data_IF_503817857515
#
_entry.id   IF_503817857515
#
_cell.length_a   1.000
_cell.length_b   1.000
_cell.length_c   1.000
_cell.angle_alpha   90.00
_cell.angle_beta   90.00
_cell.angle_gamma   90.00
#
_symmetry.space_group_name_H-M   'P 1'
#
loop_
_entity.id
_entity.type
_entity.pdbx_description
1 polymer ?
#
# COMPACT_ATOMS: atom_id res chain seq x y z
N UNK A 1 -19.60 16.63 -0.18
CA UNK A 1 -19.98 15.75 0.45
C UNK A 1 -18.44 14.66 0.05
N UNK A 2 -17.87 14.42 1.87
CA UNK A 2 -17.24 13.57 1.99
C UNK A 2 -17.52 12.28 1.94
N UNK A 3 -17.18 11.20 0.51
CA UNK A 3 -17.60 10.13 0.59
C UNK A 3 -17.06 9.00 1.44
N UNK A 4 -18.32 8.75 2.84
CA UNK A 4 -17.76 7.80 3.72
C UNK A 4 -17.40 6.36 3.01
N UNK A 5 -16.00 6.50 3.20
CA UNK A 5 -15.67 4.96 2.76
C UNK A 5 -15.90 3.94 4.24
N UNK A 6 -15.85 3.12 3.66
CA UNK A 6 -15.80 1.40 4.59
C UNK A 6 -14.71 1.70 5.35
N UNK A 7 -13.31 2.35 5.06
CA UNK A 7 -12.28 2.15 6.25
C UNK A 7 -12.74 2.93 7.29
N UNK A 8 -13.80 4.19 7.62
CA UNK A 8 -13.97 5.16 8.33
C UNK A 8 -14.31 4.08 9.52
N UNK A 9 -15.57 3.60 9.23
CA UNK A 9 -15.96 2.59 10.28
C UNK A 9 -14.75 1.66 11.12
N UNK A 10 -13.97 1.39 10.17
CA UNK A 10 -12.91 0.42 10.87
C UNK A 10 -11.74 0.58 11.03
N UNK A 11 -11.82 1.79 10.99
CA UNK A 11 -10.45 2.86 11.31
C UNK A 11 -9.91 2.57 12.23
N UNK A 12 -10.74 2.48 13.48
CA UNK A 12 -10.53 2.00 15.02
C UNK A 12 -9.73 1.31 15.33
N UNK A 13 -10.29 -0.12 14.46
CA UNK A 13 -9.88 -1.30 15.19
C UNK A 13 -8.76 -1.42 13.99
N UNK A 14 -8.70 -1.14 12.50
CA UNK A 14 -7.73 -1.33 11.70
C UNK A 14 -6.38 -0.46 12.58
N UNK A 15 -6.48 0.57 13.30
CA UNK A 15 -5.44 1.60 14.08
C UNK A 15 -5.13 0.59 15.40
N UNK A 16 -5.73 0.05 15.89
CA UNK A 16 -5.35 -1.11 17.12
C UNK A 16 -4.29 -1.86 16.32
N UNK A 17 -5.05 -2.50 15.39
CA UNK A 17 -3.99 -3.74 14.97
C UNK A 17 -2.42 -3.69 13.81
N UNK A 18 -2.37 -2.26 13.70
CA UNK A 18 -1.56 -1.42 12.95
C UNK A 18 -0.38 -0.91 14.40
N UNK A 19 -1.31 -0.47 14.97
CA UNK A 19 -0.34 0.14 16.08
C UNK A 19 0.45 1.10 16.20
N UNK A 20 1.34 1.43 17.06
CA UNK A 20 2.44 2.23 16.99
C UNK A 20 3.53 2.39 15.69
N UNK A 21 4.05 1.02 15.30
CA UNK A 21 5.20 0.67 14.86
C UNK A 21 4.55 0.27 13.09
N UNK A 22 3.49 -0.21 13.07
CA UNK A 22 2.95 -1.03 11.74
C UNK A 22 2.75 -2.47 12.50
N UNK A 23 1.86 -3.33 11.76
CA UNK A 23 1.81 -5.07 12.14
C UNK A 23 3.08 -5.49 11.40
N UNK A 24 3.17 -6.88 11.91
CA UNK A 24 4.42 -7.51 11.59
C UNK A 24 5.31 -6.79 10.05
N UNK A 25 3.79 -7.09 8.73
CA UNK A 25 5.07 -6.91 7.80
C UNK A 25 5.37 -5.50 7.16
N UNK A 26 5.12 -4.35 8.22
CA UNK A 26 4.96 -2.83 8.24
C UNK A 26 6.53 -2.76 7.97
N UNK A 27 6.31 -3.45 9.65
CA UNK A 27 8.12 -3.02 10.36
C UNK A 27 9.24 -4.12 9.64
N UNK A 28 8.69 -5.07 9.44
CA UNK A 28 9.77 -5.91 8.60
C UNK A 28 10.47 -5.81 7.26
N UNK A 29 9.16 -5.51 6.40
CA UNK A 29 9.77 -5.87 4.55
C UNK A 29 9.18 -4.27 4.30
N UNK A 30 7.59 -3.83 4.52
CA UNK A 30 7.40 -2.67 3.77
C UNK A 30 8.12 -1.44 4.16
N UNK A 31 8.29 -0.92 5.82
CA UNK A 31 8.65 0.53 5.22
C UNK A 31 10.50 0.29 5.40
N UNK A 32 10.96 -0.49 5.73
CA UNK A 32 12.34 -0.79 5.54
C UNK A 32 12.61 -0.86 4.27
N UNK A 33 12.19 -1.38 3.58
CA UNK A 33 12.65 -1.40 1.49
C UNK A 33 11.84 -0.08 1.09
N UNK A 34 10.32 0.09 1.87
CA UNK A 34 10.20 1.66 0.69
C UNK A 34 10.92 2.81 0.97
N UNK A 35 11.59 2.58 2.45
CA UNK A 35 12.40 3.79 2.72
C UNK A 35 13.66 3.86 2.13
N UNK A 36 14.58 2.61 1.41
CA UNK A 36 15.12 1.99 0.71
C UNK A 36 15.37 2.38 -0.37
N UNK A 37 14.08 2.50 -1.25
CA UNK A 37 13.57 2.95 -2.49
C UNK A 37 13.70 4.26 -2.70
N UNK A 38 12.47 4.65 -1.57
CA UNK A 38 12.66 6.49 -1.93
C UNK A 38 13.50 7.36 -1.89
N UNK A 39 14.72 6.49 -0.71
CA UNK A 39 15.83 7.13 -0.40
C UNK A 39 15.75 8.63 0.12
N UNK A 40 14.66 8.56 1.01
CA UNK A 40 14.41 10.32 1.68
C UNK A 40 15.60 10.99 2.07
N UNK A 41 15.65 12.16 1.40
CA UNK A 41 17.01 13.11 2.29
C UNK A 41 16.16 13.78 2.87
N UNK A 42 16.96 14.04 4.21
CA UNK A 42 16.83 15.39 5.13
C UNK A 42 16.23 16.66 4.05
N UNK A 43 15.39 17.67 4.84
CA UNK A 43 14.86 18.94 4.10
C UNK A 43 14.33 18.44 3.12
N UNK A 44 14.23 17.14 2.25
CA UNK A 44 13.49 16.82 1.22
C UNK A 44 11.49 17.21 1.44
N UNK A 45 10.76 17.10 1.03
CA UNK A 45 9.54 16.98 0.72
C UNK A 45 8.80 15.74 0.54
N UNK A 46 8.03 15.02 1.17
CA UNK A 46 7.50 13.71 1.15
C UNK A 46 5.79 13.53 1.02
N UNK A 47 4.94 13.31 0.35
CA UNK A 47 3.56 13.45 0.57
C UNK A 47 3.31 11.80 0.51
N UNK A 48 2.25 11.62 1.74
CA UNK A 48 2.38 9.86 2.03
C UNK A 48 0.15 10.20 1.66
N UNK A 49 0.24 9.48 0.55
CA UNK A 49 -1.08 9.14 0.20
C UNK A 49 -1.66 7.82 0.42
N UNK A 50 -2.80 8.25 1.15
CA UNK A 50 -3.70 7.34 2.30
C UNK A 50 -2.78 6.82 3.38
N UNK A 51 -2.76 8.40 3.95
CA UNK A 51 -0.97 7.43 5.08
C UNK A 51 -1.94 6.78 6.08
N UNK A 52 -2.94 6.69 5.94
CA UNK A 52 -3.71 5.78 7.57
C UNK A 52 -3.25 6.49 8.95
N UNK A 53 -2.62 5.55 9.49
CA UNK A 53 -2.12 6.26 10.97
C UNK A 53 -0.83 6.81 11.17
N UNK A 54 0.00 7.29 9.71
CA UNK A 54 1.37 7.90 9.63
C UNK A 54 1.85 6.94 10.35
N UNK A 55 2.24 5.53 9.83
CA UNK A 55 2.98 4.93 10.42
C UNK A 55 4.83 5.39 9.52
N UNK A 56 4.39 5.71 8.03
CA UNK A 56 5.48 6.03 7.82
C UNK A 56 6.50 7.23 8.31
N UNK A 57 5.43 8.02 8.45
CA UNK A 57 5.97 9.38 9.04
C UNK A 57 7.09 9.31 10.08
N UNK A 58 6.71 7.95 11.17
CA UNK A 58 7.51 7.86 12.14
C UNK A 58 8.89 7.43 11.89
N UNK A 59 9.35 6.89 10.74
CA UNK A 59 10.80 6.71 10.18
C UNK A 59 11.02 7.11 8.86
N UNK A 60 10.75 8.31 8.94
CA UNK A 60 11.44 9.41 8.01
C UNK A 60 12.39 10.06 8.51
N UNK A 61 13.55 10.74 7.96
CA UNK A 61 14.38 11.95 8.81
C UNK A 61 13.46 12.84 9.13
N UNK A 62 14.01 13.22 10.64
CA UNK A 62 13.30 14.53 11.23
C UNK A 62 13.12 15.49 10.54
N UNK A 63 13.69 15.71 8.97
CA UNK A 63 14.05 16.98 8.84
C UNK A 63 13.13 17.16 7.63
N UNK A 64 12.25 16.28 7.26
CA UNK A 64 11.76 15.91 5.71
C UNK A 64 10.49 16.81 6.20
N UNK A 65 9.75 17.79 5.22
CA UNK A 65 8.56 18.61 4.77
C UNK A 65 8.14 17.10 4.84
N UNK A 66 6.65 16.77 5.64
CA UNK A 66 5.55 15.85 5.18
C UNK A 66 4.42 15.77 5.05
N UNK A 67 3.65 15.74 4.51
CA UNK A 67 1.94 15.79 4.25
C UNK A 67 1.85 14.44 3.95
N UNK A 68 0.93 13.61 4.93
CA UNK A 68 0.36 12.56 4.77
C UNK A 68 -1.61 13.12 4.57
N UNK A 69 -2.28 12.07 3.72
CA UNK A 69 -3.51 12.29 3.31
C UNK A 69 -4.36 11.19 3.42
N UNK A 70 -5.08 11.42 4.60
CA UNK A 70 -6.12 10.10 4.46
C UNK A 70 -7.40 10.33 4.47
N UNK A 71 -8.77 9.62 3.64
CA UNK A 71 -9.91 10.26 4.03
C UNK A 71 -10.65 9.84 5.55
N UNK A 72 -10.17 8.77 5.88
CA UNK A 72 -10.55 8.64 7.40
C UNK A 72 -10.09 9.43 8.44
N UNK A 73 -11.29 10.06 8.89
CA UNK A 73 -11.30 11.32 10.04
C UNK A 73 -10.50 10.52 11.37
N UNK A 74 -10.79 9.51 11.67
CA UNK A 74 -10.22 9.42 12.79
C UNK A 74 -8.79 8.29 12.45
N UNK A 75 -8.17 7.81 11.59
CA UNK A 75 -7.12 7.63 11.23
C UNK A 75 -5.77 8.83 11.63
N UNK A 76 -6.77 9.98 10.95
CA UNK A 76 -5.57 11.23 10.65
C UNK A 76 -5.41 11.99 12.30
N UNK A 77 -6.71 11.87 12.72
CA UNK A 77 -6.35 12.37 14.57
C UNK A 77 -5.43 11.38 15.51
N UNK A 78 -5.91 9.90 14.80
CA UNK A 78 -4.70 8.91 15.66
C UNK A 78 -3.30 9.61 14.86
N UNK A 79 -3.00 9.59 14.20
CA UNK A 79 -1.78 9.80 12.96
C UNK A 79 -1.30 11.36 13.74
N UNK A 80 -1.68 12.46 14.24
CA UNK A 80 -1.35 13.93 15.08
C UNK A 80 -1.28 13.39 16.25
N UNK A 81 -2.12 12.47 17.11
CA UNK A 81 -1.76 12.34 18.35
C UNK A 81 -0.17 11.46 18.73
N UNK A 82 0.00 10.89 17.61
CA UNK A 82 1.23 9.81 17.69
C UNK A 82 2.59 10.02 16.96
N UNK A 83 2.74 11.61 16.24
CA UNK A 83 3.60 12.15 15.67
C UNK A 83 3.70 13.08 16.12
N UNK A 84 4.69 13.60 16.80
CA UNK A 84 4.95 15.31 17.88
C UNK A 84 5.75 15.90 16.49
N UNK A 85 6.18 15.50 15.59
CA UNK A 85 7.16 16.03 14.69
C UNK A 85 6.15 17.61 14.05
N UNK A 86 6.50 18.55 14.24
CA UNK A 86 6.20 19.80 13.75
C UNK A 86 6.25 20.25 12.42
N UNK A 87 6.90 19.84 11.61
CA UNK A 87 7.32 19.39 10.30
C UNK A 87 6.61 18.64 9.67
N UNK A 88 5.95 17.84 10.31
CA UNK A 88 4.48 16.84 9.64
C UNK A 88 3.28 17.21 9.63
N UNK A 89 2.18 17.42 8.36
CA UNK A 89 0.92 17.75 8.43
C UNK A 89 0.12 16.19 8.10
N UNK A 90 -0.66 15.95 8.77
CA UNK A 90 -1.60 15.36 8.43
C UNK A 90 -3.08 16.12 7.84
N UNK A 91 -3.55 15.60 6.99
CA UNK A 91 -4.95 16.17 6.88
C UNK A 91 -5.96 15.20 5.75
N UNK A 92 -7.06 15.56 6.49
CA UNK A 92 -8.40 14.64 5.91
C UNK A 92 -8.83 15.02 4.22
N UNK A 93 -8.37 13.98 3.32
CA UNK A 93 -8.69 14.61 2.08
C UNK A 93 -9.13 13.08 0.71
N UNK A 94 -9.51 13.26 0.39
CA UNK A 94 -9.67 12.29 -0.79
C UNK A 94 -8.80 12.52 -1.81
N UNK A 95 -8.04 11.40 -1.99
CA UNK A 95 -7.23 11.40 -2.97
C UNK A 95 -7.18 11.38 -4.42
N UNK A 96 -8.35 10.93 -4.69
CA UNK A 96 -9.37 10.78 -6.19
C UNK A 96 -9.44 12.32 -6.46
N UNK A 97 -10.06 13.25 -5.64
CA UNK A 97 -10.10 14.57 -5.69
C UNK A 97 -8.73 15.90 -5.72
N UNK A 98 -9.12 16.42 -4.35
CA UNK A 98 -7.98 17.36 -4.47
C UNK A 98 -6.87 16.87 -3.68
N UNK A 99 -5.56 17.22 -3.95
CA UNK A 99 -4.39 16.90 -2.64
C UNK A 99 -4.17 17.91 -2.68
N UNK A 100 -3.95 18.19 -1.54
CA UNK A 100 -3.27 19.73 -0.85
C UNK A 100 -1.59 19.80 -1.19
N UNK A 101 -1.22 20.98 -1.38
CA UNK A 101 -0.02 21.68 -1.39
C UNK A 101 0.66 21.20 -2.81
N UNK A 102 1.88 20.89 -3.15
CA UNK A 102 2.50 21.10 -4.33
C UNK A 102 4.03 20.94 -4.61
N UNK A 103 4.96 20.64 -5.73
CA UNK A 103 5.78 20.50 -5.48
C UNK A 103 6.43 19.53 -4.36
N UNK A 104 6.40 18.59 -4.43
CA UNK A 104 6.87 17.80 -3.69
C UNK A 104 8.35 16.49 -4.43
N UNK A 105 9.34 16.46 -3.23
CA UNK A 105 10.52 15.72 -4.45
C UNK A 105 9.78 14.19 -4.02
N UNK A 106 8.81 14.05 -3.09
CA UNK A 106 8.70 12.02 -3.26
C UNK A 106 7.57 12.29 -2.94
N UNK A 107 6.30 11.51 -3.46
CA UNK A 107 5.18 10.81 -2.67
C UNK A 107 5.58 9.27 -2.80
N UNK A 108 4.35 8.73 -2.48
CA UNK A 108 4.54 7.35 -1.32
C UNK A 108 2.62 6.86 -1.32
N UNK A 109 2.54 5.78 -1.72
CA UNK A 109 1.20 5.03 -1.34
C UNK A 109 1.50 3.61 -1.32
N UNK A 110 1.28 3.31 0.23
CA UNK A 110 1.46 2.17 0.55
C UNK A 110 0.13 1.45 1.32
N UNK A 111 0.07 -0.09 0.59
CA UNK A 111 -0.43 -1.12 0.88
C UNK A 111 -2.48 -0.15 0.35
N UNK A 112 -2.87 0.78 -0.40
CA UNK A 112 -4.14 1.35 -0.49
C UNK A 112 -4.46 1.08 -2.01
N UNK A 113 -3.50 1.47 -2.74
CA UNK A 113 -3.96 1.84 -4.10
C UNK A 113 -5.17 1.17 -4.73
N UNK A 114 -4.96 -0.57 -3.96
CA UNK A 114 -5.73 -1.39 -3.87
C UNK A 114 -6.99 -1.44 -3.73
N UNK A 115 -7.56 -0.62 -2.94
CA UNK A 115 -8.70 -0.39 -2.08
C UNK A 115 -9.09 0.87 -2.59
N UNK A 116 -8.89 1.35 -4.05
CA UNK A 116 -9.39 2.54 -4.43
C UNK A 116 -10.13 2.36 -6.35
N UNK A 117 -11.40 2.75 -6.41
CA UNK A 117 -12.33 2.35 -7.49
C UNK A 117 -10.99 2.74 -8.37
N UNK A 118 -10.90 4.24 -8.61
CA UNK A 118 -10.16 4.86 -9.68
C UNK A 118 -8.79 4.98 -9.52
N UNK A 119 -7.64 4.37 -9.61
CA UNK A 119 -6.41 4.17 -8.93
C UNK A 119 -5.89 5.43 -10.35
N UNK A 120 -6.10 5.23 -11.21
CA UNK A 120 -6.06 6.12 -12.54
C UNK A 120 -5.62 7.56 -12.05
N UNK A 121 -6.87 8.32 -11.54
CA UNK A 121 -7.03 9.54 -10.55
C UNK A 121 -6.79 9.51 -9.41
N UNK A 122 -6.02 8.81 -8.69
CA UNK A 122 -4.78 8.82 -7.78
C UNK A 122 -3.52 9.38 -8.47
N UNK A 123 -3.02 8.58 -9.27
CA UNK A 123 -1.76 8.60 -9.88
C UNK A 123 -1.33 10.30 -10.73
N UNK A 124 -2.79 10.35 -11.50
CA UNK A 124 -2.68 11.45 -12.27
C UNK A 124 -2.62 12.61 -11.30
N UNK A 125 -3.17 12.82 -10.00
CA UNK A 125 -3.37 13.53 -9.02
C UNK A 125 -2.04 13.94 -8.69
N UNK A 126 -1.34 12.90 -8.38
CA UNK A 126 0.23 12.75 -7.71
C UNK A 126 0.77 13.04 -8.67
N UNK A 127 0.80 12.71 -10.16
CA UNK A 127 1.50 13.63 -10.91
C UNK A 127 1.74 15.21 -10.69
N UNK A 128 0.21 15.19 -10.54
CA UNK A 128 0.52 17.00 -10.31
C UNK A 128 0.84 17.41 -9.12
N UNK A 129 1.29 17.41 -8.35
CA UNK A 129 1.90 17.42 -7.33
C UNK A 129 3.49 17.02 -7.21
N UNK A 130 4.12 16.32 -7.59
CA UNK A 130 5.58 16.06 -7.70
C UNK A 130 6.07 17.35 -8.80
N UNK A 131 7.27 17.49 -8.05
CA UNK A 131 8.56 17.95 -9.24
C UNK A 131 8.60 17.50 -10.11
N UNK A 132 8.74 18.12 -11.51
CA UNK A 132 9.84 16.95 -12.36
C UNK A 132 11.11 16.52 -11.92
N UNK A 133 11.47 15.49 -12.03
CA UNK A 133 12.33 14.01 -11.90
C UNK A 133 11.82 13.85 -10.68
N UNK A 134 10.35 14.54 -9.48
CA UNK A 134 10.08 13.41 -8.37
C UNK A 134 9.73 12.00 -8.11
N UNK A 135 9.84 11.42 -7.65
CA UNK A 135 9.39 10.24 -7.37
C UNK A 135 8.08 9.64 -6.66
N UNK A 136 7.58 8.46 -7.44
CA UNK A 136 5.91 8.05 -6.66
C UNK A 136 6.41 6.81 -6.43
N UNK A 137 6.37 6.38 -5.05
CA UNK A 137 6.17 4.71 -4.74
C UNK A 137 5.22 4.36 -4.51
N UNK A 138 4.43 3.25 -5.04
CA UNK A 138 3.79 2.53 -5.18
C UNK A 138 3.70 1.19 -4.19
N UNK A 139 3.40 0.87 -3.19
CA UNK A 139 3.48 -0.67 -2.77
C UNK A 139 2.16 -0.77 -2.72
N UNK A 140 1.82 -2.15 -3.63
CA UNK A 140 0.32 -3.11 -3.03
C UNK A 140 0.56 -4.59 -3.15
N UNK A 141 -0.44 -5.26 -2.43
CA UNK A 141 -0.31 -6.50 -2.88
C UNK A 141 0.02 -6.81 -3.69
N UNK A 142 0.38 -8.34 -4.09
CA UNK A 142 0.87 -8.44 -5.64
C UNK A 142 -0.56 -8.86 -6.32
N UNK A 143 -0.32 -7.96 -7.74
CA UNK A 143 -1.62 -8.18 -8.08
C UNK A 143 -1.75 -9.86 -9.13
N UNK A 144 -1.12 -10.12 -9.00
CA UNK A 144 -1.00 -11.38 -9.79
C UNK A 144 -1.34 -12.63 -8.98
N UNK A 145 -0.16 -12.58 -7.33
CA UNK A 145 -0.40 -13.69 -5.82
C UNK A 145 -1.32 -13.32 -5.29
N UNK A 146 -2.14 -12.06 -5.18
CA UNK A 146 -2.62 -11.86 -3.91
C UNK A 146 -4.35 -10.90 -4.61
N UNK A 147 -4.67 -11.99 -5.58
CA UNK A 147 -6.51 -11.43 -5.35
C UNK A 147 -7.00 -12.05 -4.61
N UNK A 148 -8.14 -11.11 -4.08
CA UNK A 148 -8.86 -11.82 -3.21
C UNK A 148 -10.06 -12.73 -3.35
N UNK A 149 -9.92 -13.90 -3.07
CA UNK A 149 -10.58 -15.02 -3.78
C UNK A 149 -10.28 -15.42 -4.86
N UNK A 150 -9.42 -15.05 -5.50
CA UNK A 150 -9.06 -15.18 -6.94
C UNK A 150 -7.78 -15.95 -6.95
N UNK A 151 -6.76 -16.19 -5.81
CA UNK A 151 -5.90 -16.45 -5.68
C UNK A 151 -5.56 -17.38 -4.30
N UNK A 152 -5.26 -18.35 -4.39
CA UNK A 152 -5.25 -19.48 -3.26
C UNK A 152 -3.87 -20.12 -3.06
N UNK A 153 -3.87 -20.60 -2.10
CA UNK A 153 -2.68 -21.83 -1.69
C UNK A 153 -3.11 -23.00 -1.79
N UNK A 154 -2.48 -23.66 -3.19
CA UNK A 154 -2.81 -25.09 -3.43
C UNK A 154 -1.84 -26.34 -3.24
N UNK A 155 -2.12 -27.15 -2.98
CA UNK A 155 -0.99 -28.58 -2.08
C UNK A 155 -0.57 -29.87 -3.01
N UNK A 156 0.11 -29.98 -4.16
CA UNK A 156 0.30 -31.00 -4.58
C UNK A 156 0.95 -32.28 -3.31
N UNK A 157 -0.02 -33.07 -3.24
CA UNK A 157 0.56 -34.26 -1.95
C UNK A 157 2.02 -34.97 -2.49
N UNK A 158 2.07 -35.35 -4.03
CA UNK A 158 2.54 -36.89 -3.91
C UNK A 158 3.74 -36.14 -4.54
N UNK A 159 3.81 -34.61 -5.08
CA UNK A 159 5.18 -34.28 -5.36
C UNK A 159 5.55 -33.42 -4.05
N UNK A 160 4.79 -33.25 -3.08
CA UNK A 160 5.28 -32.35 -1.84
C UNK A 160 5.81 -30.53 -2.50
N UNK A 161 4.54 -30.26 -3.33
CA UNK A 161 4.59 -28.44 -3.89
C UNK A 161 3.68 -28.54 -3.14
N UNK A 162 3.81 -27.01 -2.30
CA UNK A 162 2.36 -26.15 -2.47
C UNK A 162 3.04 -24.82 -3.51
N UNK A 163 1.99 -24.55 -4.12
CA UNK A 163 1.67 -23.46 -5.62
C UNK A 163 0.56 -22.51 -5.07
N UNK A 164 0.73 -21.57 -6.10
CA UNK A 164 -0.35 -20.53 -6.30
C UNK A 164 -1.44 -20.76 -7.16
N UNK A 165 -2.82 -20.92 -7.00
CA UNK A 165 -3.89 -21.04 -7.99
C UNK A 165 -3.95 -19.42 -7.89
N UNK A 166 -4.34 -19.23 -9.33
CA UNK A 166 -4.28 -17.96 -10.17
C UNK A 166 -5.66 -17.89 -10.81
N UNK A 167 -6.75 -17.17 -10.91
CA UNK A 167 -7.88 -17.06 -11.59
C UNK A 167 -8.00 -15.83 -11.95
N UNK A 168 -8.62 -14.64 -13.16
CA UNK A 168 -9.34 -14.00 -13.55
C UNK A 168 -7.84 -12.99 -13.49
N UNK A 169 -6.90 -13.03 -13.91
CA UNK A 169 -5.98 -12.27 -13.40
C UNK A 169 -5.82 -10.98 -14.64
N UNK A 170 -6.36 -10.84 -15.82
CA UNK A 170 -6.54 -10.30 -16.77
C UNK A 170 -7.76 -9.19 -16.49
N UNK A 171 -8.59 -9.30 -15.82
CA UNK A 171 -10.20 -8.85 -15.46
C UNK A 171 -10.04 -8.07 -14.37
N UNK A 172 -10.05 -6.76 -14.52
CA UNK A 172 -10.61 -5.53 -13.32
C UNK A 172 -11.92 -6.32 -12.94
N UNK A 173 -11.40 -6.34 -11.58
CA UNK A 173 -12.81 -6.71 -10.82
C UNK A 173 -13.06 -5.84 -9.42
N UNK A 174 -14.39 -5.68 -8.77
CA UNK A 174 -14.29 -5.60 -7.33
C UNK A 174 -14.69 -6.45 -6.54
N UNK A 175 -14.16 -6.65 -5.80
CA UNK A 175 -14.18 -7.62 -4.61
C UNK A 175 -14.40 -7.63 -2.83
N UNK A 176 -15.66 -7.71 -2.69
CA UNK A 176 -15.63 -7.45 -1.05
C UNK A 176 -14.66 -7.75 -0.08
N UNK A 177 -14.34 -7.69 0.81
CA UNK A 177 -13.19 -8.00 1.57
C UNK A 177 -14.36 -7.75 2.92
N UNK A 178 -14.33 -9.35 3.79
CA UNK A 178 -15.01 -8.95 5.25
C UNK A 178 -13.48 -8.53 5.94
N UNK A 179 -14.05 -7.44 7.09
CA UNK A 179 -12.95 -6.46 8.03
C UNK A 179 -12.27 -7.85 9.07
N UNK A 180 -13.54 -8.09 9.76
CA UNK A 180 -13.62 -8.89 10.76
C UNK A 180 -13.23 -10.24 10.49
N UNK A 181 -12.60 -11.25 9.89
CA UNK A 181 -12.82 -12.46 9.56
C UNK A 181 -12.56 -13.16 10.92
N UNK A 182 -14.40 -14.04 10.65
CA UNK A 182 -14.90 -15.12 12.40
C UNK A 182 -15.66 -14.04 12.88
N UNK A 183 -16.17 -13.06 12.99
CA UNK A 183 -16.69 -12.24 13.52
C UNK A 183 -18.15 -11.82 12.96
N UNK A 184 -18.18 -11.84 11.94
CA UNK A 184 -19.30 -12.01 10.52
C UNK A 184 -20.26 -10.78 10.89
N UNK A 185 -19.67 -9.85 11.01
CA UNK A 185 -20.47 -8.98 11.75
C UNK A 185 -20.94 -7.88 10.47
N UNK A 186 -20.58 -8.35 9.08
CA UNK A 186 -20.97 -7.48 8.12
C UNK A 186 -20.29 -6.58 7.66
N UNK A 187 -19.43 -6.25 7.38
CA UNK A 187 -18.29 -5.43 7.38
C UNK A 187 -17.79 -5.71 6.72
N UNK A 188 -18.12 -4.72 5.59
CA UNK A 188 -16.63 -5.09 4.06
C UNK A 188 -16.02 -3.18 3.85
N UNK A 189 -14.92 -3.92 3.42
CA UNK A 189 -14.30 -3.26 2.61
C UNK A 189 -13.91 -3.43 1.25
N UNK A 190 -13.83 -2.92 0.06
CA UNK A 190 -13.65 -3.27 -1.26
C UNK A 190 -12.06 -3.42 -1.41
N UNK A 191 -11.37 -4.10 -2.11
CA UNK A 191 -10.62 -4.61 -3.33
C UNK A 191 -10.65 -4.68 -4.90
N UNK A 192 -10.11 -3.90 -5.60
CA UNK A 192 -10.02 -3.36 -6.87
C UNK A 192 -9.32 -4.02 -6.98
N UNK A 193 -8.96 -5.02 -8.61
CA UNK A 193 -7.89 -5.99 -8.71
C UNK A 193 -7.87 -5.41 -10.14
N UNK A 194 -6.64 -4.68 -10.16
CA UNK A 194 -5.69 -4.51 -11.46
C UNK A 194 -4.69 -5.40 -11.80
N UNK A 195 -4.63 -5.85 -13.01
CA UNK A 195 -3.16 -6.40 -13.26
C UNK A 195 -2.16 -5.55 -13.80
N UNK A 196 -1.01 -5.70 -13.38
CA UNK A 196 0.25 -5.09 -13.65
C UNK A 196 0.50 -4.02 -14.59
N UNK A 197 -0.31 -4.58 -16.24
CA UNK A 197 -0.30 -3.72 -17.43
C UNK A 197 -1.57 -2.29 -16.94
N UNK A 198 -2.06 -2.58 -16.44
CA UNK A 198 -3.12 -1.28 -15.92
C UNK A 198 -2.12 -0.08 -15.01
N UNK A 199 -1.47 -0.95 -14.03
CA UNK A 199 -0.70 0.40 -13.28
C UNK A 199 0.31 0.62 -14.16
N UNK A 200 0.91 -0.37 -15.06
CA UNK A 200 2.08 0.53 -15.95
C UNK A 200 1.15 1.64 -17.14
N UNK A 201 0.13 1.33 -17.68
CA UNK A 201 -0.64 1.66 -18.43
C UNK A 201 -0.90 3.34 -17.44
N UNK A 202 -1.43 3.44 -16.48
CA UNK A 202 -2.48 4.62 -15.64
C UNK A 202 -0.63 5.88 -15.30
N UNK A 203 0.49 5.17 -14.73
CA UNK A 203 1.65 5.79 -15.14
C UNK A 203 2.20 6.37 -15.87
N UNK A 204 1.98 5.44 -17.32
CA UNK A 204 2.61 6.21 -18.73
C UNK A 204 1.91 7.54 -18.85
N UNK A 205 0.62 7.42 -18.89
CA UNK A 205 -0.80 8.71 -18.99
C UNK A 205 -0.15 9.63 -18.42
N UNK A 206 0.10 8.98 -16.81
CA UNK A 206 0.18 10.21 -16.17
C UNK A 206 1.89 10.82 -15.88
N UNK A 207 2.57 10.57 -17.23
CA UNK A 207 4.09 11.26 -17.18
C UNK A 207 5.08 10.52 -16.43
N UNK A 208 4.89 9.19 -15.70
CA UNK A 208 5.55 8.96 -15.25
C UNK A 208 6.28 7.31 -15.84
N UNK A 209 7.82 7.45 -15.76
CA UNK A 209 8.74 6.57 -16.25
C UNK A 209 8.79 5.23 -15.35
N UNK A 210 8.50 3.91 -15.25
CA UNK A 210 8.99 3.11 -14.29
C UNK A 210 10.58 3.24 -14.24
N UNK A 211 11.28 3.24 -13.15
CA UNK A 211 12.41 3.40 -12.63
C UNK A 211 13.04 1.67 -12.07
N UNK A 212 11.78 1.39 -11.12
CA UNK A 212 12.07 0.09 -10.73
C UNK A 212 10.89 -0.84 -10.16
N UNK A 213 10.83 -2.12 -10.68
CA UNK A 213 9.85 -2.87 -9.81
C UNK A 213 10.53 -3.99 -9.14
N UNK A 214 10.01 -3.80 -7.55
CA UNK A 214 10.49 -5.12 -6.61
C UNK A 214 9.30 -6.04 -6.33
N UNK A 215 9.48 -7.19 -5.70
CA UNK A 215 8.94 -8.11 -5.80
C UNK A 215 9.21 -8.53 -4.46
N UNK A 216 8.21 -8.40 -3.11
CA UNK A 216 8.46 -8.99 -2.03
C UNK A 216 7.80 -9.90 -1.19
N UNK A 217 8.71 -11.35 -0.77
CA UNK A 217 8.01 -12.38 -0.10
C UNK A 217 8.26 -12.39 1.00
N UNK A 218 7.27 -13.42 1.97
CA UNK A 218 7.42 -13.51 3.74
C UNK A 218 8.67 -13.73 3.68
N UNK A 219 9.11 -12.97 4.80
CA UNK A 219 10.01 -13.52 6.34
C UNK A 219 9.25 -14.54 6.91
N UNK A 220 8.21 -14.85 7.32
CA UNK A 220 7.50 -15.67 7.58
C UNK A 220 8.35 -16.97 7.76
N UNK A 221 8.45 -17.75 8.50
CA UNK A 221 8.86 -19.35 8.74
C UNK A 221 7.98 -20.03 9.53
N UNK A 222 7.32 -21.63 8.35
CA UNK A 222 6.79 -22.46 9.12
C UNK A 222 7.30 -23.18 10.32
N UNK A 223 7.10 -24.00 10.89
CA UNK A 223 7.59 -25.24 11.63
C UNK A 223 6.54 -26.65 11.53
N UNK A 224 7.07 -27.45 11.85
CA UNK A 224 6.56 -28.71 11.75
C UNK A 224 6.48 -29.75 10.49
N UNK A 225 5.47 -30.53 9.92
CA UNK A 225 5.77 -31.43 9.45
C UNK A 225 5.91 -30.93 7.62
N UNK A 226 5.12 -30.19 7.31
CA UNK A 226 4.98 -29.07 6.37
C UNK A 226 5.82 -28.17 6.22
N UNK A 227 6.45 -27.51 7.21
CA UNK A 227 7.60 -26.54 6.73
C UNK A 227 8.71 -26.36 5.92
N UNK A 228 8.93 -27.26 5.34
CA UNK A 228 9.88 -27.14 4.06
C UNK A 228 9.02 -26.69 2.69
N UNK A 229 8.23 -27.32 2.60
CA UNK A 229 7.32 -27.00 1.47
C UNK A 229 6.91 -25.94 1.73
N UNK A 230 6.07 -25.56 2.61
CA UNK A 230 5.27 -24.19 2.90
C UNK A 230 6.84 -22.70 3.01
N UNK A 231 8.17 -22.64 3.63
CA UNK A 231 8.54 -21.95 3.37
C UNK A 231 9.83 -21.62 2.29
N UNK A 232 9.87 -23.13 1.73
CA UNK A 232 10.14 -22.86 -0.31
C UNK A 232 8.66 -22.24 -0.79
N UNK A 233 7.23 -22.24 -0.69
CA UNK A 233 6.62 -21.95 -1.51
C UNK A 233 6.19 -20.05 -0.97
N UNK A 234 7.02 -19.94 -0.09
CA UNK A 234 6.99 -18.31 0.50
C UNK A 234 8.08 -17.68 0.22
N UNK A 235 9.69 -18.70 -0.30
CA UNK A 235 10.48 -17.80 -1.16
C UNK A 235 10.16 -17.86 -2.25
N UNK A 236 9.45 -18.73 -3.29
CA UNK A 236 9.18 -18.60 -4.49
C UNK A 236 7.88 -17.10 -4.59
N UNK A 237 7.16 -17.26 -4.02
CA UNK A 237 5.91 -16.23 -4.40
C UNK A 237 5.78 -15.13 -3.84
N UNK A 238 5.90 -13.89 -3.92
CA UNK A 238 5.88 -12.90 -3.72
C UNK A 238 4.07 -12.53 -2.88
N UNK A 239 4.67 -11.83 -1.94
CA UNK A 239 3.54 -11.23 -1.06
C UNK A 239 2.63 -10.06 -1.44
N UNK A 240 4.17 -8.65 -1.98
CA UNK A 240 3.88 -7.46 -2.21
C UNK A 240 4.60 -7.07 -3.55
N UNK A 241 4.16 -5.82 -4.18
CA UNK A 241 5.23 -5.23 -5.27
C UNK A 241 4.74 -3.87 -4.63
N UNK A 242 6.31 -3.65 -5.38
CA UNK A 242 6.72 -1.94 -5.09
C UNK A 242 7.11 -1.58 -6.44
N UNK A 243 6.54 -0.36 -7.24
CA UNK A 243 6.76 0.13 -8.37
C UNK A 243 7.27 1.62 -7.58
N UNK A 244 8.62 1.71 -8.40
CA UNK A 244 8.76 3.48 -8.10
C UNK A 244 9.13 3.84 -9.56
N UNK A 245 8.57 4.93 -9.83
CA UNK A 245 8.51 6.01 -10.94
C UNK A 245 8.85 7.24 -10.65
N UNK A 246 9.17 7.62 -11.67
CA UNK A 246 9.88 9.46 -12.19
C UNK A 246 8.78 9.55 -12.59
N UNK A 247 8.33 11.00 -12.38
CA UNK A 247 8.06 12.56 -13.04
C UNK A 247 8.84 12.67 -14.28
N UNK A 248 8.38 12.37 -15.38
CA UNK A 248 9.05 13.54 -16.72
C UNK A 248 9.26 14.83 -16.55
#
# INVERSE_FOLDING_TARGET
MIRNTSWQKVGKWYGEIVGEKGHFFHQTIIIPRSLKLLNVKPESSLLDIACGSGVLARHIPQQTQYLGVDLASGLIEKARKMDGNKKHKFVVGDVTDKIPGEDFDNAVMILALQNIKEPEKVIENVANKLKSGGKFLIVVNHPAFRIPRQSGWEVDKVNKLQYRRVSKYMNPIEIPVEMHPGKHDGQFTWSYHHPLSDYSEYLFKSGFLIEKIEEWTSEKTSKGRAANMENRAREEFPMFMAILAVKK
#
